data_IF_468872334668
#
_entry.id   IF_468872334668
#
_cell.length_a   1.000
_cell.length_b   1.000
_cell.length_c   1.000
_cell.angle_alpha   90.00
_cell.angle_beta   90.00
_cell.angle_gamma   90.00
#
_symmetry.space_group_name_H-M   'P 1'
#
loop_
_entity.id
_entity.type
_entity.pdbx_description
1 polymer ?
#
# COMPACT_ATOMS: atom_id res chain seq x y z
N UNK A 1 10.40 -8.95 12.85
CA UNK A 1 10.91 -7.86 12.68
C UNK A 1 9.46 -7.58 13.03
N UNK A 2 9.17 -5.96 14.44
CA UNK A 2 7.82 -5.29 14.72
C UNK A 2 7.35 -4.07 14.66
N UNK A 3 8.22 -3.42 13.30
CA UNK A 3 7.88 -2.13 13.04
C UNK A 3 6.94 -2.00 11.48
N UNK A 4 6.34 -1.31 12.10
CA UNK A 4 5.42 -0.64 10.62
C UNK A 4 6.68 0.62 9.84
N UNK A 5 6.01 0.62 8.81
CA UNK A 5 6.68 1.31 8.13
C UNK A 5 6.52 3.09 7.72
N UNK A 6 5.02 2.71 7.63
CA UNK A 6 4.03 4.07 7.55
C UNK A 6 4.53 5.15 6.28
N UNK A 7 5.20 4.69 5.13
CA UNK A 7 5.43 5.53 4.15
C UNK A 7 5.82 4.78 3.13
N UNK A 8 4.98 3.56 2.73
CA UNK A 8 5.15 2.96 1.69
C UNK A 8 4.72 3.80 0.43
N UNK A 9 5.47 3.69 -0.98
CA UNK A 9 5.61 4.62 -1.94
C UNK A 9 6.94 4.21 -2.64
N UNK A 10 6.51 4.17 -4.22
CA UNK A 10 7.58 3.97 -5.00
C UNK A 10 8.99 4.62 -4.63
N UNK A 11 9.27 5.68 -4.73
CA UNK A 11 10.68 6.25 -4.17
C UNK A 11 11.33 5.43 -3.12
N UNK A 12 10.68 5.05 -2.21
CA UNK A 12 11.29 4.59 -1.22
C UNK A 12 11.11 2.61 -1.71
N UNK A 13 10.80 2.17 -3.09
CA UNK A 13 11.27 0.89 -3.15
C UNK A 13 12.23 0.94 -4.58
N UNK A 14 13.41 0.44 -4.00
CA UNK A 14 14.75 0.76 -4.90
C UNK A 14 15.04 -0.68 -5.64
N UNK A 15 15.94 -0.53 -6.35
CA UNK A 15 16.41 -1.94 -7.21
C UNK A 15 17.85 -2.22 -6.58
N UNK A 16 18.10 -3.22 -5.83
CA UNK A 16 19.49 -3.52 -5.47
C UNK A 16 20.31 -4.06 -6.79
N UNK A 17 21.75 -3.69 -6.46
CA UNK A 17 22.84 -3.75 -7.47
C UNK A 17 22.60 -5.34 -7.84
N UNK A 18 22.24 -6.19 -9.18
CA UNK A 18 22.34 -7.44 -9.12
C UNK A 18 20.63 -7.73 -9.65
N UNK A 19 20.56 -8.53 -9.70
CA UNK A 19 19.18 -9.48 -10.30
C UNK A 19 17.91 -9.44 -9.70
N UNK A 20 17.20 -8.83 -10.08
CA UNK A 20 15.77 -8.59 -9.38
C UNK A 20 15.61 -8.62 -7.90
N UNK A 21 16.16 -8.22 -6.81
CA UNK A 21 16.15 -7.66 -5.48
C UNK A 21 15.11 -6.46 -5.38
N UNK A 22 13.96 -6.38 -5.02
CA UNK A 22 13.77 -4.68 -4.54
C UNK A 22 14.34 -4.50 -3.04
N UNK A 23 14.31 -3.16 -2.50
CA UNK A 23 14.74 -2.81 -1.58
C UNK A 23 13.78 -2.00 -0.37
N UNK A 24 13.54 -1.80 0.49
CA UNK A 24 12.72 -1.09 1.01
C UNK A 24 13.63 0.00 1.43
N UNK A 25 13.61 1.23 1.46
CA UNK A 25 14.31 2.23 2.00
C UNK A 25 13.66 3.02 3.15
N UNK A 26 14.37 4.58 3.97
CA UNK A 26 14.29 5.27 4.72
C UNK A 26 12.58 4.93 5.41
N UNK A 27 13.46 4.17 6.82
CA UNK A 27 12.40 4.12 8.19
C UNK A 27 12.63 5.18 8.76
N UNK A 28 12.65 6.42 8.77
CA UNK A 28 12.52 7.89 9.70
C UNK A 28 11.54 7.91 9.71
N UNK A 29 10.27 7.48 8.91
CA UNK A 29 8.60 7.46 10.04
C UNK A 29 8.42 6.02 10.19
N UNK A 30 8.96 5.15 10.50
CA UNK A 30 9.39 3.59 10.84
C UNK A 30 8.78 3.51 12.53
N UNK A 31 7.54 2.99 12.75
CA UNK A 31 6.81 2.49 14.33
C UNK A 31 7.06 1.12 14.90
N UNK A 32 7.88 0.89 16.16
CA UNK A 32 7.24 -0.23 16.57
C UNK A 32 6.23 -0.11 16.98
N UNK A 33 5.08 -1.28 16.21
CA UNK A 33 3.57 -1.65 16.62
C UNK A 33 3.56 -2.92 17.68
N UNK A 34 4.74 -3.85 17.72
CA UNK A 34 4.71 -4.74 18.58
C UNK A 34 5.73 -5.14 19.59
N UNK A 35 5.65 -5.64 20.80
CA UNK A 35 6.11 -5.60 21.72
C UNK A 35 6.82 -7.10 22.20
N UNK A 36 7.43 -7.65 22.79
CA UNK A 36 7.31 -8.70 23.47
C UNK A 36 6.49 -9.42 24.64
N UNK A 37 6.79 -7.93 25.61
CA UNK A 37 5.89 -7.54 26.41
C UNK A 37 4.50 -7.50 26.97
N UNK A 38 4.23 -6.17 25.60
CA UNK A 38 2.36 -6.15 25.10
C UNK A 38 2.43 -6.07 24.00
N UNK A 39 1.21 -7.20 23.78
CA UNK A 39 0.59 -7.55 22.53
C UNK A 39 0.02 -6.06 22.05
N UNK A 40 -0.02 -6.18 20.76
CA UNK A 40 -0.16 -4.97 19.86
C UNK A 40 -0.42 -3.43 20.19
N UNK A 41 0.44 -3.10 19.71
CA UNK A 41 -0.12 -1.33 19.97
C UNK A 41 -1.54 -1.11 20.72
N UNK A 42 -1.86 -0.04 21.60
CA UNK A 42 -3.40 0.37 21.25
C UNK A 42 -3.46 1.12 20.32
N UNK A 43 -5.40 0.77 20.13
CA UNK A 43 -5.61 1.63 19.29
C UNK A 43 -5.91 3.26 19.64
N UNK A 44 -5.73 4.41 18.48
CA UNK A 44 -5.79 5.72 18.78
C UNK A 44 -6.44 6.03 17.92
N UNK A 45 -7.31 7.06 17.81
CA UNK A 45 -7.82 8.70 16.76
C UNK A 45 -7.30 9.84 17.09
N UNK A 46 -7.62 10.64 16.48
CA UNK A 46 -6.66 12.32 16.60
C UNK A 46 -5.29 11.92 16.38
N UNK A 47 -4.13 11.15 15.51
CA UNK A 47 -3.62 11.23 14.92
C UNK A 47 -3.32 12.37 14.02
N UNK A 48 -2.33 13.20 14.13
CA UNK A 48 -1.94 14.24 13.67
C UNK A 48 -1.81 13.20 11.78
N UNK A 49 -1.57 13.45 10.64
CA UNK A 49 -1.48 12.82 9.42
C UNK A 49 0.18 13.22 9.38
N UNK A 50 0.41 12.09 9.04
CA UNK A 50 2.45 11.61 8.24
C UNK A 50 1.94 10.79 7.35
N UNK A 51 3.38 10.82 6.38
CA UNK A 51 3.52 10.10 5.13
C UNK A 51 3.17 10.72 4.06
N UNK A 52 2.98 9.83 3.24
CA UNK A 52 2.23 10.19 1.58
C UNK A 52 0.85 10.56 1.22
N UNK A 53 0.43 11.73 1.87
CA UNK A 53 -0.92 11.92 1.37
C UNK A 53 -1.64 10.66 -0.08
N UNK A 54 -0.76 10.65 -0.95
CA UNK A 54 -1.00 10.21 -2.24
C UNK A 54 -1.21 8.25 -2.04
N UNK A 55 -0.34 8.16 -1.22
CA UNK A 55 -0.36 6.78 -0.84
C UNK A 55 -0.89 6.52 0.67
N UNK A 56 -0.86 6.74 1.79
CA UNK A 56 -1.35 6.97 2.99
C UNK A 56 -2.62 6.11 2.81
N UNK A 57 -3.47 4.91 3.49
CA UNK A 57 -4.54 4.46 4.12
C UNK A 57 -5.24 5.15 4.12
N UNK A 58 -6.59 5.03 3.99
CA UNK A 58 -8.07 5.79 4.34
C UNK A 58 -8.12 6.13 6.31
N UNK A 59 -7.66 4.92 6.71
CA UNK A 59 -7.48 5.39 8.24
C UNK A 59 -6.52 6.50 8.37
N UNK A 60 -5.59 6.29 7.77
CA UNK A 60 -4.36 7.72 7.96
C UNK A 60 -4.70 8.93 8.00
N UNK A 61 -5.80 8.83 6.58
CA UNK A 61 -6.58 10.31 6.51
C UNK A 61 -7.68 10.32 7.64
N UNK A 62 -8.04 9.39 8.64
CA UNK A 62 -9.11 9.89 9.50
C UNK A 62 -8.40 9.63 10.84
N UNK A 63 -7.18 10.20 11.15
CA UNK A 63 -6.41 10.09 12.18
C UNK A 63 -6.43 9.00 12.95
N UNK A 64 -6.36 7.98 12.38
CA UNK A 64 -6.44 6.85 13.11
C UNK A 64 -4.65 6.10 13.39
N UNK A 65 -4.17 5.78 14.51
CA UNK A 65 -3.12 5.08 14.10
C UNK A 65 -2.75 4.11 13.50
N UNK A 66 -1.71 4.13 12.87
CA UNK A 66 -1.39 3.21 11.98
C UNK A 66 -1.14 1.73 12.61
N UNK A 67 -0.92 1.06 11.67
CA UNK A 67 -0.51 -0.28 11.68
C UNK A 67 0.01 -1.39 10.37
N UNK A 68 -0.35 -2.99 10.73
CA UNK A 68 0.17 -3.31 9.79
C UNK A 68 -0.90 -3.16 8.50
N UNK A 69 -1.78 -2.99 8.54
CA UNK A 69 -3.00 -3.14 7.41
C UNK A 69 -2.78 -1.82 6.62
N UNK A 70 -2.34 -0.80 7.34
CA UNK A 70 -2.00 0.85 6.75
C UNK A 70 -0.57 0.77 5.81
N UNK A 71 0.03 -0.23 6.01
CA UNK A 71 1.46 -0.25 5.33
C UNK A 71 0.82 -1.04 3.76
N UNK A 72 0.42 -2.18 4.19
CA UNK A 72 -0.31 -2.79 2.89
C UNK A 72 -1.39 -2.55 2.05
N UNK A 73 -2.48 -1.50 2.72
CA UNK A 73 -3.08 -1.05 1.75
C UNK A 73 -2.29 0.26 1.21
N UNK A 74 -1.78 0.76 1.72
CA UNK A 74 -0.24 1.97 0.87
C UNK A 74 0.05 1.03 -0.22
N UNK A 75 0.44 -0.09 -0.17
CA UNK A 75 1.03 -1.04 -0.97
C UNK A 75 -0.05 -1.43 -2.33
N UNK A 76 -1.59 -1.48 -2.07
CA UNK A 76 -2.12 -1.26 -2.90
C UNK A 76 -2.30 -0.23 -3.97
N UNK A 77 -2.51 0.70 -3.06
CA UNK A 77 -2.37 2.12 -4.19
C UNK A 77 -0.83 2.29 -4.54
N UNK A 78 0.03 1.53 -4.45
CA UNK A 78 1.34 1.91 -5.34
C UNK A 78 1.35 1.10 -6.43
N UNK A 79 0.53 -0.55 -6.34
CA UNK A 79 0.10 -1.44 -7.29
C UNK A 79 -0.76 -0.84 -8.57
N UNK A 80 -2.07 0.25 -7.98
CA UNK A 80 -2.79 0.94 -8.69
C UNK A 80 -1.79 2.14 -9.54
N UNK A 81 -1.49 2.62 -8.96
CA UNK A 81 -0.10 3.53 -9.33
C UNK A 81 0.35 2.99 -10.91
N UNK A 82 0.99 2.18 -10.25
CA UNK A 82 2.04 1.62 -11.67
C UNK A 82 0.96 0.90 -12.83
N UNK A 83 -0.05 0.01 -12.52
CA UNK A 83 -1.30 -0.76 -13.32
C UNK A 83 -1.97 0.69 -14.00
N UNK A 84 -1.87 2.20 -13.82
CA UNK A 84 -2.82 2.92 -14.40
C UNK A 84 -1.94 4.49 -14.70
N UNK A 85 -0.72 4.48 -14.28
CA UNK A 85 0.01 5.76 -14.51
C UNK A 85 -0.37 6.48 -13.40
N UNK A 86 -1.17 6.53 -12.98
CA UNK A 86 -1.61 7.66 -12.31
C UNK A 86 -2.81 7.44 -11.04
N UNK A 87 -2.78 7.99 -9.76
CA UNK A 87 -4.74 7.82 -9.23
C UNK A 87 -5.19 8.46 -9.03
N UNK A 88 -6.77 8.53 -9.34
CA UNK A 88 -7.79 9.13 -9.65
C UNK A 88 -7.52 10.38 -8.77
N UNK A 89 -7.17 10.24 -7.35
CA UNK A 89 -6.86 11.62 -6.53
C UNK A 89 -5.73 12.16 -6.64
N UNK A 90 -5.04 12.24 -7.78
CA UNK A 90 -4.30 12.98 -8.12
C UNK A 90 -4.22 14.71 -8.83
N UNK A 91 -4.29 15.67 -8.13
CA UNK A 91 -4.13 16.77 -8.94
C UNK A 91 -5.28 17.55 -8.09
N UNK A 92 -5.89 16.80 -7.14
CA UNK A 92 -7.47 17.21 -7.12
C UNK A 92 -6.90 18.82 -6.39
N UNK A 93 -7.79 19.96 -6.39
CA UNK A 93 -7.67 21.12 -5.92
C UNK A 93 -8.37 21.14 -4.84
N UNK A 94 -8.44 22.05 -3.89
CA UNK A 94 -8.66 22.82 -2.36
C UNK A 94 -8.25 23.64 -2.15
N UNK A 95 -8.95 24.74 -1.08
CA UNK A 95 -8.50 25.72 -0.59
C UNK A 95 -7.81 25.81 0.61
N UNK A 96 -7.79 24.87 0.91
CA UNK A 96 -7.35 24.28 2.37
C UNK A 96 -6.47 22.72 2.13
N UNK A 97 -5.49 22.52 3.27
CA UNK A 97 -4.83 21.17 3.32
C UNK A 97 -5.91 20.14 3.80
N UNK A 98 -6.81 20.87 4.69
CA UNK A 98 -8.00 19.94 5.72
C UNK A 98 -8.83 18.96 4.09
N UNK A 99 -9.43 20.54 3.56
CA UNK A 99 -9.91 19.56 2.47
C UNK A 99 -9.54 19.34 1.13
N UNK A 100 -8.41 19.15 0.99
CA UNK A 100 -7.46 18.73 0.04
C UNK A 100 -7.40 16.96 0.52
N UNK A 101 -6.92 16.88 2.15
CA UNK A 101 -6.97 15.40 2.14
C UNK A 101 -8.67 15.10 2.40
N UNK A 102 -9.72 15.81 3.05
CA UNK A 102 -10.97 15.25 2.66
C UNK A 102 -11.08 14.89 1.63
N UNK A 103 -10.83 15.71 0.48
CA UNK A 103 -11.24 15.09 -0.90
C UNK A 103 -10.56 13.67 -1.91
N UNK A 104 -9.48 13.95 -0.98
CA UNK A 104 -8.23 12.46 -1.81
C UNK A 104 -8.75 11.01 -0.98
N UNK A 105 -9.21 11.32 0.77
CA UNK A 105 -9.68 10.20 1.04
C UNK A 105 -11.38 9.78 0.76
N UNK A 106 -12.11 10.34 0.29
CA UNK A 106 -13.52 10.38 -0.48
C UNK A 106 -13.10 10.09 -1.52
N UNK A 107 -12.27 9.97 -2.68
CA UNK A 107 -11.80 9.23 -4.19
C UNK A 107 -11.51 8.02 -3.45
N UNK A 108 -10.48 7.53 -2.48
CA UNK A 108 -10.21 6.56 -2.01
C UNK A 108 -11.08 5.45 -1.43
N UNK A 109 -12.53 6.03 -0.96
CA UNK A 109 -13.38 5.27 -0.75
C UNK A 109 -13.68 4.33 -1.67
N UNK A 110 -13.67 4.96 -3.25
CA UNK A 110 -14.27 4.46 -4.25
C UNK A 110 -14.32 2.97 -3.90
N UNK A 111 -15.09 1.95 -4.65
CA UNK A 111 -14.56 0.08 -4.62
C UNK A 111 -13.04 0.23 -5.31
N UNK A 112 -12.91 -1.02 -4.82
CA UNK A 112 -11.60 -1.50 -5.09
C UNK A 112 -12.18 -2.18 -6.95
N UNK A 113 -13.02 -2.45 -7.31
CA UNK A 113 -13.35 -3.05 -8.52
C UNK A 113 -13.60 -1.98 -10.03
N UNK A 114 -13.92 -0.64 -8.80
CA UNK A 114 -14.10 0.31 -9.82
C UNK A 114 -12.06 0.74 -9.69
N UNK A 115 -12.11 0.83 -9.19
CA UNK A 115 -10.39 1.59 -8.88
C UNK A 115 -9.56 0.58 -9.63
N UNK A 116 -9.30 -0.71 -9.78
CA UNK A 116 -8.77 -1.73 -10.63
C UNK A 116 -9.71 -2.21 -12.01
N UNK A 117 -10.63 -1.22 -12.22
CA UNK A 117 -11.90 -1.91 -13.65
C UNK A 117 -10.79 -2.08 -15.09
N UNK A 118 -10.64 -2.81 -15.65
CA UNK A 118 -9.59 -3.74 -16.81
C UNK A 118 -8.55 -4.05 -16.08
N UNK A 119 -8.32 -4.12 -14.92
CA UNK A 119 -6.97 -5.55 -14.83
C UNK A 119 -7.29 -6.58 -13.66
N UNK A 120 -6.43 -7.67 -13.73
CA UNK A 120 -6.95 -8.73 -13.04
C UNK A 120 -7.94 -8.95 -11.83
N UNK A 121 -8.34 -9.50 -11.19
CA UNK A 121 -9.41 -9.00 -9.73
C UNK A 121 -8.80 -9.57 -8.82
N UNK A 122 -7.67 -10.01 -9.01
CA UNK A 122 -6.37 -10.33 -7.93
C UNK A 122 -6.20 -8.90 -7.16
N UNK A 123 -6.15 -7.87 -8.28
CA UNK A 123 -5.54 -6.17 -7.43
C UNK A 123 -6.72 -5.75 -6.62
N UNK A 124 -8.07 -5.88 -6.98
CA UNK A 124 -9.48 -6.15 -6.35
C UNK A 124 -9.28 -6.35 -5.18
N UNK A 125 -9.33 -7.34 -5.02
CA UNK A 125 -8.97 -8.63 -3.76
C UNK A 125 -8.13 -8.11 -2.97
N UNK A 126 -6.84 -8.15 -3.57
CA UNK A 126 -5.61 -7.29 -2.45
C UNK A 126 -6.63 -6.11 -1.48
N UNK A 127 -6.72 -5.13 -2.49
CA UNK A 127 -7.15 -4.22 -1.86
C UNK A 127 -8.15 -4.11 -0.49
N UNK A 128 -9.27 -5.15 -1.30
CA UNK A 128 -10.58 -5.02 -0.50
C UNK A 128 -9.91 -5.87 0.51
N UNK A 129 -9.34 -6.87 0.97
CA UNK A 129 -8.46 -7.94 1.78
C UNK A 129 -8.09 -6.96 2.46
N UNK A 130 -7.30 -5.70 2.51
CA UNK A 130 -6.35 -4.83 3.14
C UNK A 130 -7.58 -4.04 3.87
N UNK A 131 -8.09 -3.14 3.17
CA UNK A 131 -9.16 -2.64 3.91
C UNK A 131 -10.34 -3.81 4.97
N UNK A 132 -10.07 -4.50 4.67
CA UNK A 132 -11.05 -5.14 5.93
C UNK A 132 -10.72 -5.60 7.15
N UNK A 133 -9.21 -5.65 7.22
CA UNK A 133 -8.15 -5.99 8.51
C UNK A 133 -8.48 -5.16 9.71
N UNK A 134 -9.03 -5.93 10.61
CA UNK A 134 -8.92 -4.75 12.07
C UNK A 134 -7.53 -4.75 11.96
N UNK A 135 -7.73 -3.45 13.15
CA UNK A 135 -6.05 -2.71 13.53
C UNK A 135 -4.87 -3.56 13.87
N UNK A 136 -5.76 -4.63 14.29
CA UNK A 136 -4.66 -5.52 15.37
C UNK A 136 -4.36 -7.36 14.82
N UNK A 137 -5.26 -7.42 13.52
CA UNK A 137 -5.20 -8.32 12.85
C UNK A 137 -4.06 -8.61 12.27
N UNK A 138 -3.16 -9.53 12.25
CA UNK A 138 -1.94 -9.95 11.45
C UNK A 138 -2.58 -10.34 10.06
N UNK A 139 -1.74 -10.02 9.19
CA UNK A 139 -2.33 -9.57 7.49
C UNK A 139 -1.95 -11.15 6.99
N UNK A 140 -3.24 -11.74 6.69
CA UNK A 140 -2.07 -13.20 5.83
C UNK A 140 -1.29 -12.81 4.75
N UNK A 141 0.09 -12.62 4.60
CA UNK A 141 0.98 -12.22 3.59
C UNK A 141 1.40 -13.16 2.55
N UNK A 142 1.21 -15.10 3.15
CA UNK A 142 0.78 -16.30 2.29
C UNK A 142 -0.09 -15.90 1.52
N UNK A 143 -1.47 -15.59 1.76
CA UNK A 143 -2.61 -15.41 0.75
C UNK A 143 -2.32 -14.57 0.07
N UNK A 144 -1.75 -13.15 0.23
CA UNK A 144 -1.69 -12.08 -0.37
C UNK A 144 -0.60 -12.34 -1.87
N UNK A 145 0.67 -12.95 -1.29
CA UNK A 145 1.35 -13.33 -2.30
C UNK A 145 0.75 -14.60 -3.55
N UNK A 146 -0.02 -15.43 -2.65
CA UNK A 146 -0.09 -16.81 -3.29
C UNK A 146 -1.09 -16.49 -4.78
N UNK A 147 -2.67 -15.09 -4.46
CA UNK A 147 -3.34 -14.84 -5.44
C UNK A 147 -2.55 -14.15 -6.57
N UNK A 148 -1.50 -12.98 -6.15
CA UNK A 148 -0.31 -12.72 -7.66
C UNK A 148 0.22 -13.90 -8.73
N UNK A 149 0.94 -14.75 -7.55
CA UNK A 149 1.44 -15.84 -8.01
C UNK A 149 0.89 -16.57 -9.09
N UNK A 150 -0.39 -17.51 -8.76
CA UNK A 150 -1.03 -17.93 -9.39
C UNK A 150 -2.05 -17.11 -10.17
N UNK A 151 -2.17 -15.91 -10.26
CA UNK A 151 -2.25 -15.25 -11.74
C UNK A 151 -1.23 -14.67 -12.59
N UNK A 152 -0.29 -14.95 -12.00
CA UNK A 152 1.59 -14.76 -12.95
C UNK A 152 1.43 -16.00 -13.42
N UNK A 153 1.60 -17.45 -13.33
CA UNK A 153 0.91 -18.69 -13.26
C UNK A 153 -0.19 -18.74 -14.82
N UNK A 154 -1.21 -18.14 -14.85
CA UNK A 154 -2.44 -17.91 -15.35
C UNK A 154 -2.27 -17.39 -17.08
N UNK A 155 -1.20 -16.26 -16.83
CA UNK A 155 -0.90 -15.33 -17.54
C UNK A 155 0.25 -15.55 -18.27
N UNK A 156 0.59 -17.28 -17.99
CA UNK A 156 2.29 -17.59 -18.84
C UNK A 156 3.38 -17.02 -18.72
N UNK A 157 3.25 -16.16 -17.53
CA UNK A 157 4.50 -15.55 -17.34
C UNK A 157 5.98 -15.85 -16.49
N UNK A 158 6.76 -16.40 -16.75
CA UNK A 158 8.09 -16.85 -15.91
C UNK A 158 8.64 -15.87 -14.79
N UNK A 159 9.52 -16.38 -13.57
CA UNK A 159 9.44 -15.71 -12.91
C UNK A 159 11.39 -15.67 -12.73
N UNK A 160 11.28 -15.34 -14.15
CA UNK A 160 12.45 -14.70 -14.59
C UNK A 160 13.70 -13.63 -14.35
N UNK A 161 13.19 -12.73 -13.19
CA UNK A 161 13.30 -11.42 -12.86
C UNK A 161 13.86 -10.15 -14.17
N UNK A 162 12.78 -11.04 -15.14
CA UNK A 162 13.08 -9.40 -16.61
C UNK A 162 11.81 -8.72 -15.89
N UNK A 163 12.15 -7.64 -15.86
CA UNK A 163 11.48 -6.29 -15.42
C UNK A 163 11.55 -5.26 -16.95
N UNK A 164 10.76 -4.58 -16.84
CA UNK A 164 10.30 -4.12 -18.46
C UNK A 164 11.40 -3.31 -18.52
N UNK A 165 12.02 -2.36 -17.56
CA UNK A 165 13.30 -1.78 -17.84
C UNK A 165 14.73 -2.49 -18.23
N UNK A 166 14.97 -3.99 -17.92
CA UNK A 166 15.45 -5.03 -18.35
C UNK A 166 15.31 -5.18 -20.13
N UNK A 167 14.40 -5.37 -20.21
CA UNK A 167 14.14 -5.92 -21.63
C UNK A 167 14.48 -4.46 -22.61
N UNK A 168 14.38 -2.94 -22.47
CA UNK A 168 14.79 -2.51 -22.83
C UNK A 168 16.19 -2.23 -23.49
N UNK A 169 17.17 -2.87 -23.31
CA UNK A 169 19.01 -3.13 -23.81
C UNK A 169 18.83 -3.62 -25.12
#
# INVERSE_FOLDING_TARGET
MSFIHRDIKPDNLLMGIGKGQVNVIDFGLAKKYYFKTSSHIPYREGKDFMGTARYSSINTHLGVEQSRRDDMESFGYVMLYFCRGSLPWQGLKADTLKQKHDRIREEKATSADILFKGFPDEFAIYLDYTRSLRFDDKPDYFYLRKIFRELSVREGFEYDYKFDWTIAG
#
